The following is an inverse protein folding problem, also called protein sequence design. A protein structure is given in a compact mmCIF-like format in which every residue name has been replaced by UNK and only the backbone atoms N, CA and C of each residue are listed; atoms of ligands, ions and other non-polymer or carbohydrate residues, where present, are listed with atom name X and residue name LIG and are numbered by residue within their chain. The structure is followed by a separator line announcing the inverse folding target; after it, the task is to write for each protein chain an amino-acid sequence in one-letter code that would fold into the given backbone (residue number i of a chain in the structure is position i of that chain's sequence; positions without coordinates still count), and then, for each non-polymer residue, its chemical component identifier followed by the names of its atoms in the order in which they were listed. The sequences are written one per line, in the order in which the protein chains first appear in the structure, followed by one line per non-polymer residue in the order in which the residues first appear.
data_IF_110333730983
#
_entry.id   IF_110333730983
#
_cell.length_a   1.000
_cell.length_b   1.000
_cell.length_c   1.000
_cell.angle_alpha   90.00
_cell.angle_beta   90.00
_cell.angle_gamma   90.00
#
_symmetry.space_group_name_H-M   'P 1'
#
loop_
_entity.id
_entity.type
_entity.pdbx_description
1 polymer ?
#
# COMPACT_ATOMS: atom_id res chain seq x y z
N UNK A 1 7.05 -6.08 9.07
CA UNK A 1 7.92 -6.98 7.84
C UNK A 1 7.66 -5.82 6.80
N UNK A 2 8.99 -5.87 5.93
CA UNK A 2 9.15 -4.96 5.15
C UNK A 2 9.24 -5.71 3.61
N UNK A 3 8.47 -5.51 2.50
CA UNK A 3 9.08 -5.92 1.11
C UNK A 3 9.22 -4.58 -0.11
N UNK A 4 10.46 -4.84 -0.50
CA UNK A 4 10.83 -3.91 -1.17
C UNK A 4 11.49 -4.55 -2.11
N UNK A 5 11.72 -4.20 -3.28
CA UNK A 5 12.90 -4.87 -4.62
C UNK A 5 14.06 -4.30 -3.71
N UNK A 6 14.78 -5.97 -4.33
CA UNK A 6 16.21 -6.18 -3.88
C UNK A 6 16.84 -6.60 -4.99
N UNK A 7 17.76 -6.29 -4.91
CA UNK A 7 19.38 -6.60 -5.56
C UNK A 7 19.73 -7.86 -5.29
N UNK A 8 20.68 -8.90 -6.23
CA UNK A 8 21.40 -9.82 -5.91
C UNK A 8 23.08 -9.04 -5.47
N UNK A 9 23.64 -9.29 -4.27
CA UNK A 9 25.13 -8.82 -4.07
C UNK A 9 25.89 -9.97 -4.10
N UNK A 10 27.25 -9.76 -4.99
CA UNK A 10 28.25 -10.43 -4.81
C UNK A 10 29.14 -10.20 -3.65
N UNK A 11 30.06 -11.29 -3.79
CA UNK A 11 31.06 -11.96 -2.71
C UNK A 11 31.78 -10.11 -1.91
N UNK A 12 31.78 -9.06 -2.79
CA UNK A 12 31.84 -7.65 -2.18
C UNK A 12 31.11 -6.54 -1.94
N UNK A 13 29.78 -7.11 -1.77
CA UNK A 13 28.73 -6.53 -1.65
C UNK A 13 28.36 -5.58 -2.43
N UNK A 14 28.28 -5.76 -3.86
CA UNK A 14 28.17 -5.38 -5.22
C UNK A 14 26.82 -5.50 -5.88
N UNK A 15 26.19 -4.66 -6.28
CA UNK A 15 24.74 -5.27 -6.92
C UNK A 15 24.97 -5.64 -7.96
N UNK A 16 24.70 -6.86 -8.44
CA UNK A 16 25.49 -7.72 -9.83
C UNK A 16 23.98 -7.94 -10.51
N UNK A 17 22.50 -7.93 -9.93
CA UNK A 17 21.33 -8.14 -10.56
C UNK A 17 19.91 -8.04 -9.60
N UNK A 18 19.20 -7.77 -10.53
CA UNK A 18 18.09 -7.27 -9.73
C UNK A 18 17.24 -8.60 -9.47
N UNK A 19 17.10 -8.93 -7.98
CA UNK A 19 16.52 -10.36 -6.98
C UNK A 19 15.41 -10.11 -7.80
N UNK A 20 14.47 -9.36 -6.71
CA UNK A 20 13.08 -9.17 -6.89
C UNK A 20 12.59 -7.87 -7.38
N UNK A 21 11.80 -7.50 -8.37
CA UNK A 21 11.23 -6.55 -9.00
C UNK A 21 9.67 -6.43 -8.47
N UNK A 22 9.43 -5.30 -7.52
CA UNK A 22 8.01 -4.80 -7.16
C UNK A 22 7.76 -4.29 -8.66
N UNK A 23 6.99 -4.52 -9.53
CA UNK A 23 6.68 -4.14 -10.43
C UNK A 23 4.90 -3.64 -10.04
N UNK A 24 4.19 -2.95 -10.72
CA UNK A 24 2.64 -2.83 -11.38
C UNK A 24 1.49 -4.34 -11.03
N UNK A 25 1.72 -5.13 -11.50
CA UNK A 25 1.06 -6.74 -11.40
C UNK A 25 1.55 -7.31 -10.22
N UNK A 26 2.75 -6.99 -9.80
CA UNK A 26 3.16 -7.77 -8.41
C UNK A 26 3.02 -7.33 -7.43
N UNK A 27 2.57 -5.70 -6.96
CA UNK A 27 2.25 -4.95 -6.05
C UNK A 27 1.09 -5.58 -5.65
N UNK A 28 -0.15 -5.88 -6.59
CA UNK A 28 -0.96 -6.79 -6.02
C UNK A 28 -0.77 -7.56 -5.67
N UNK A 29 -0.03 -9.09 -6.21
CA UNK A 29 0.34 -10.36 -5.84
C UNK A 29 0.91 -10.12 -3.72
N UNK A 30 1.51 -9.15 -3.91
CA UNK A 30 2.34 -8.92 -2.32
C UNK A 30 0.93 -8.36 -1.34
N UNK A 31 0.54 -7.36 -1.88
CA UNK A 31 -0.52 -7.50 -1.20
C UNK A 31 -1.87 -8.63 -0.57
N UNK A 32 -1.75 -9.48 -1.26
CA UNK A 32 -1.90 -10.96 -1.14
C UNK A 32 -1.42 -11.82 -0.15
N UNK A 33 -0.39 -11.83 -0.29
CA UNK A 33 1.02 -12.34 0.71
C UNK A 33 1.14 -11.77 2.25
N UNK A 34 0.84 -10.65 2.14
CA UNK A 34 0.53 -10.08 3.50
C UNK A 34 -0.68 -10.34 4.39
N UNK A 35 -1.76 -10.30 2.94
CA UNK A 35 -3.32 -10.52 3.93
C UNK A 35 -2.76 -12.00 3.92
N UNK A 36 -2.54 -12.93 3.14
CA UNK A 36 -2.37 -14.47 3.91
C UNK A 36 -1.22 -14.75 4.68
N UNK A 37 -0.26 -13.39 4.95
CA UNK A 37 0.77 -13.76 6.38
C UNK A 37 2.19 -15.05 5.36
N UNK A 38 1.95 -14.69 4.15
CA UNK A 38 3.17 -15.59 3.13
C UNK A 38 3.94 -14.31 3.26
N UNK A 39 5.56 -14.53 3.85
CA UNK A 39 6.07 -13.43 4.06
C UNK A 39 7.34 -13.97 3.35
N UNK A 40 7.60 -15.04 2.13
CA UNK A 40 8.57 -15.71 1.62
C UNK A 40 8.17 -15.46 -0.02
N UNK A 41 9.39 -14.73 -1.19
CA UNK A 41 8.91 -14.56 -2.49
C UNK A 41 8.90 -16.12 -2.85
N UNK A 42 8.65 -17.46 -2.69
CA UNK A 42 9.51 -18.52 -3.39
C UNK A 42 8.03 -19.50 -3.36
N UNK A 43 6.78 -19.11 -1.88
CA UNK A 43 6.11 -20.14 -1.71
C UNK A 43 4.52 -19.50 -2.63
N UNK A 44 4.84 -19.77 -3.58
CA UNK A 44 3.84 -19.47 -4.79
C UNK A 44 2.42 -20.65 -4.67
N UNK A 45 2.82 -21.96 -3.88
CA UNK A 45 1.75 -22.81 -3.44
C UNK A 45 0.69 -22.13 -2.91
N UNK A 46 1.32 -21.59 -1.69
CA UNK A 46 0.30 -21.03 -0.37
C UNK A 46 -0.28 -19.73 -0.55
N UNK A 47 0.16 -18.96 -2.03
CA UNK A 47 -0.67 -17.77 -2.06
C UNK A 47 -1.70 -18.30 -2.82
N UNK A 48 -1.04 -19.21 -3.97
CA UNK A 48 -2.48 -19.62 -4.75
C UNK A 48 -3.61 -20.43 -3.52
N UNK A 49 -3.69 -20.61 -2.79
CA UNK A 49 -4.64 -21.79 -1.91
C UNK A 49 -5.68 -20.58 -1.52
N UNK A 50 -6.89 -21.23 -1.47
CA UNK A 50 -8.12 -20.35 -1.33
C UNK A 50 -7.74 -20.27 0.33
N UNK A 51 -7.90 -19.09 0.74
CA UNK A 51 -8.10 -19.09 2.37
C UNK A 51 -9.47 -17.78 2.98
N UNK A 52 -10.39 -18.60 3.34
CA UNK A 52 -11.53 -17.90 3.61
C UNK A 52 -11.22 -16.70 4.26
N UNK A 53 -11.87 -15.35 4.02
CA UNK A 53 -11.10 -14.21 4.17
C UNK A 53 -11.27 -13.33 6.10
N UNK A 54 -11.93 -14.32 6.94
CA UNK A 54 -12.18 -14.36 8.24
C UNK A 54 -10.66 -15.18 8.81
N UNK A 55 -10.30 -16.24 8.08
CA UNK A 55 -9.01 -16.83 8.42
C UNK A 55 -8.05 -16.21 8.30
N UNK A 56 -7.84 -14.88 7.58
CA UNK A 56 -6.72 -14.23 7.16
C UNK A 56 -5.83 -13.30 7.93
N UNK A 57 -4.72 -13.63 8.38
CA UNK A 57 -3.90 -13.23 9.76
C UNK A 57 -3.99 -11.18 9.45
N UNK A 58 -4.11 -11.10 8.79
CA UNK A 58 -4.26 -9.47 8.11
C UNK A 58 -5.10 -9.25 6.89
N UNK A 59 -6.63 -8.84 7.72
CA UNK A 59 -7.30 -8.66 6.46
C UNK A 59 -7.37 -7.13 6.10
N UNK A 60 -8.09 -7.35 4.65
CA UNK A 60 -7.37 -6.05 4.06
C UNK A 60 -8.12 -4.34 4.45
N UNK A 61 -9.41 -4.72 5.08
CA UNK A 61 -9.59 -3.56 5.93
C UNK A 61 -8.68 -2.71 7.15
N UNK A 62 -7.44 -3.56 7.16
CA UNK A 62 -6.81 -3.17 8.38
C UNK A 62 -5.42 -2.69 7.50
N UNK A 63 -5.28 -2.83 6.13
CA UNK A 63 -4.41 -2.34 5.71
C UNK A 63 -4.46 -0.84 4.96
N UNK A 64 -2.94 0.18 4.70
CA UNK A 64 -3.02 1.43 3.96
C UNK A 64 -2.18 1.36 3.13
N UNK A 65 -2.65 1.47 1.54
CA UNK A 65 -1.65 1.39 0.61
C UNK A 65 -1.06 2.90 0.13
N UNK A 66 0.13 3.48 0.25
CA UNK A 66 0.16 4.71 0.05
C UNK A 66 0.95 4.69 -1.65
N UNK A 67 0.61 5.42 -2.61
CA UNK A 67 0.92 4.92 -4.15
C UNK A 67 1.17 6.28 -4.96
N UNK A 68 1.84 6.30 -6.11
CA UNK A 68 2.05 7.57 -7.03
C UNK A 68 0.53 7.80 -7.72
N UNK A 69 -0.67 7.17 -8.00
CA UNK A 69 -2.01 6.88 -8.49
C UNK A 69 -1.72 6.69 -9.87
N UNK A 70 -0.58 6.55 -10.96
CA UNK A 70 -0.34 6.53 -11.94
C UNK A 70 0.08 5.07 -12.48
N UNK A 71 0.71 4.52 -11.58
CA UNK A 71 1.16 2.96 -11.63
C UNK A 71 0.72 2.32 -10.77
N UNK A 72 -0.27 3.04 -9.68
CA UNK A 72 -1.14 2.14 -9.01
C UNK A 72 -2.29 1.97 -9.08
N UNK A 73 -3.43 2.57 -10.05
CA UNK A 73 -4.65 2.58 -10.49
C UNK A 73 -5.09 1.43 -9.76
N UNK A 74 -4.31 0.21 -10.14
CA UNK A 74 -5.13 -1.07 -10.33
C UNK A 74 -5.23 -1.69 -8.83
N UNK A 75 -3.96 -1.40 -8.01
CA UNK A 75 -3.76 -1.77 -6.80
C UNK A 75 -4.96 -0.67 -5.67
N UNK A 76 -4.83 0.72 -6.03
CA UNK A 76 -5.84 1.37 -5.11
C UNK A 76 -7.42 1.16 -5.17
N UNK A 77 -7.58 0.65 -6.80
CA UNK A 77 -9.04 0.36 -6.63
C UNK A 77 -9.17 -0.86 -6.40
N UNK A 78 -8.22 -2.22 -5.98
CA UNK A 78 -8.31 -3.15 -5.38
C UNK A 78 -8.29 -3.22 -3.96
N UNK A 79 -7.47 -2.35 -2.98
CA UNK A 79 -7.75 -2.24 -2.17
C UNK A 79 -9.00 -1.50 -1.34
N UNK A 80 -10.08 -0.15 -2.47
CA UNK A 80 -11.02 0.05 -2.15
C UNK A 80 -11.70 -0.84 -2.37
N UNK A 81 -11.99 -1.83 -3.23
CA UNK A 81 -12.96 -3.33 -2.99
C UNK A 81 -12.91 -3.87 -2.25
N UNK A 82 -11.84 -4.16 -1.58
CA UNK A 82 -11.35 -4.77 -0.81
C UNK A 82 -11.67 -4.17 0.96
N UNK A 83 -12.36 -3.09 0.88
CA UNK A 83 -12.38 -2.68 2.62
C UNK A 83 -11.02 -1.87 2.91
N UNK A 84 -10.09 -1.64 1.84
CA UNK A 84 -8.79 -1.49 2.76
C UNK A 84 -8.93 -0.08 2.45
N UNK A 85 -7.46 1.00 2.78
CA UNK A 85 -7.43 2.54 2.08
C UNK A 85 -6.27 2.22 1.55
N UNK A 86 -6.63 3.33 0.51
CA UNK A 86 -5.44 3.92 -0.58
C UNK A 86 -5.09 5.56 -0.50
N UNK A 87 -4.20 6.04 0.00
CA UNK A 87 -3.49 7.17 -0.51
C UNK A 87 -2.48 7.39 -1.43
N UNK A 88 -3.15 8.38 -2.43
CA UNK A 88 -2.27 8.73 -3.77
C UNK A 88 -1.49 9.96 -3.13
N UNK A 89 -0.17 9.85 -3.30
CA UNK A 89 0.68 10.57 -3.53
C UNK A 89 1.40 11.20 -4.16
N UNK A 90 1.75 12.63 -4.35
CA UNK A 90 2.05 13.34 -5.14
C UNK A 90 3.27 14.37 -4.77
N UNK A 91 4.12 14.49 -5.76
CA UNK A 91 5.20 15.49 -5.42
C UNK A 91 4.63 16.95 -5.13
N UNK A 92 5.19 17.29 -4.10
CA UNK A 92 4.29 19.15 -4.07
C UNK A 92 5.42 19.71 -5.05
N UNK A 93 6.61 19.47 -5.76
CA UNK A 93 7.25 20.40 -6.46
C UNK A 93 6.67 20.40 -8.23
N UNK A 94 5.50 19.61 -8.01
CA UNK A 94 5.37 19.59 -10.16
C UNK A 94 4.20 20.35 -10.05
N UNK A 95 4.26 20.29 -11.98
CA UNK A 95 3.88 21.48 -12.85
C UNK A 95 2.17 21.18 -12.25
N UNK A 96 1.36 22.09 -13.23
CA UNK A 96 -0.11 22.27 -13.08
C UNK A 96 -0.69 21.02 -13.87
N UNK A 97 -0.09 20.04 -14.73
CA UNK A 97 -0.65 18.70 -15.07
C UNK A 97 -0.86 17.56 -14.16
N UNK A 98 -0.14 17.81 -12.72
CA UNK A 98 -0.64 17.12 -11.82
C UNK A 98 -1.73 16.80 -11.05
N UNK A 99 -2.44 18.41 -10.94
CA UNK A 99 -3.53 18.86 -10.51
C UNK A 99 -4.67 18.59 -11.29
N UNK A 100 -4.91 18.24 -12.74
CA UNK A 100 -5.58 17.59 -13.41
C UNK A 100 -5.60 15.65 -13.12
N UNK A 101 -4.35 15.33 -12.92
CA UNK A 101 -4.29 13.86 -12.65
C UNK A 101 -4.94 13.85 -11.30
N UNK A 102 -4.88 14.28 -10.08
CA UNK A 102 -5.38 13.98 -9.11
C UNK A 102 -7.29 14.21 -9.06
N UNK A 103 -7.48 15.02 -9.71
CA UNK A 103 -8.93 15.74 -9.97
C UNK A 103 -9.65 14.25 -10.31
N UNK A 104 -8.58 13.87 -11.43
CA UNK A 104 -9.33 12.49 -12.18
C UNK A 104 -9.06 11.30 -11.27
N UNK A 105 -8.37 11.75 -10.39
CA UNK A 105 -8.66 10.05 -9.48
C UNK A 105 -9.55 9.67 -8.50
N UNK A 106 -9.80 11.01 -8.18
CA UNK A 106 -10.76 11.45 -7.01
C UNK A 106 -11.90 11.07 -7.97
N UNK A 107 -12.28 11.63 -8.76
CA UNK A 107 -13.63 11.68 -9.67
C UNK A 107 -14.21 10.44 -10.45
N UNK A 108 -13.03 9.47 -10.40
CA UNK A 108 -13.16 7.89 -11.03
C UNK A 108 -13.40 7.21 -9.86
N UNK A 109 -13.49 7.94 -8.48
CA UNK A 109 -13.72 7.08 -7.52
C UNK A 109 -12.24 5.89 -6.69
N UNK A 110 -11.33 6.36 -6.89
CA UNK A 110 -10.78 5.43 -7.34
C UNK A 110 -9.23 4.85 -5.87
N UNK A 111 -9.46 6.23 -5.28
CA UNK A 111 -8.75 6.42 -4.03
C UNK A 111 -9.37 7.14 -3.09
N UNK A 112 -9.30 6.70 -2.09
CA UNK A 112 -9.84 7.39 -0.70
C UNK A 112 -8.88 8.65 -0.47
N UNK A 113 -8.06 8.98 -0.52
CA UNK A 113 -7.07 10.13 -0.35
C UNK A 113 -5.75 10.44 -1.24
N UNK A 114 -5.86 11.92 -0.95
CA UNK A 114 -5.03 12.47 -1.85
C UNK A 114 -3.96 13.37 -1.24
N UNK A 115 -2.75 13.37 -1.11
CA UNK A 115 -1.92 14.57 -0.51
C UNK A 115 -0.66 14.66 -1.28
N UNK A 116 -0.02 15.59 -0.94
CA UNK A 116 1.46 15.87 -1.34
C UNK A 116 2.44 14.46 -0.42
N UNK A 117 3.64 14.43 -0.90
CA UNK A 117 4.38 13.15 -0.53
C UNK A 117 5.41 13.62 0.56
N UNK A 118 4.80 14.20 1.67
CA UNK A 118 5.77 15.05 2.71
C UNK A 118 5.12 14.28 3.79
N UNK A 119 6.03 13.27 4.23
CA UNK A 119 5.89 12.27 5.26
C UNK A 119 6.25 13.09 6.46
N UNK A 120 6.65 14.02 6.85
CA UNK A 120 7.52 14.93 8.20
C UNK A 120 6.10 14.84 8.86
N UNK A 121 5.77 15.15 10.24
CA UNK A 121 5.08 14.91 11.60
C UNK A 121 4.42 16.33 11.16
N UNK A 122 2.81 15.96 11.72
CA UNK A 122 1.80 17.03 11.18
C UNK A 122 1.94 17.72 9.79
N UNK A 123 2.52 16.85 8.70
CA UNK A 123 2.06 16.94 7.32
C UNK A 123 0.40 16.24 7.01
N UNK A 124 -0.37 17.01 5.99
CA UNK A 124 -1.34 15.93 5.36
C UNK A 124 -1.18 14.22 5.45
N UNK A 125 -0.49 13.55 5.14
CA UNK A 125 0.23 12.56 5.17
C UNK A 125 0.18 11.80 6.46
N UNK A 126 1.00 12.35 7.25
CA UNK A 126 1.12 11.98 8.54
C UNK A 126 -0.40 11.98 9.19
N UNK A 127 -1.17 13.03 9.21
CA UNK A 127 -2.07 12.93 10.01
C UNK A 127 -3.24 12.01 9.31
N UNK A 128 -3.72 11.82 7.95
CA UNK A 128 -4.20 10.92 7.10
C UNK A 128 -4.02 9.60 7.76
N UNK A 129 -2.85 9.19 8.05
CA UNK A 129 -2.65 7.55 8.16
C UNK A 129 -3.20 7.55 9.74
N UNK A 130 -2.70 8.51 10.83
CA UNK A 130 -3.02 8.31 12.06
C UNK A 130 -4.19 8.44 12.11
N UNK A 131 -5.19 9.17 11.28
CA UNK A 131 -6.88 9.13 11.44
C UNK A 131 -7.54 7.50 10.80
N UNK A 132 -6.45 7.04 9.82
CA UNK A 132 -7.14 6.21 9.68
C UNK A 132 -6.40 4.63 10.09
N UNK A 133 -5.39 4.54 11.04
CA UNK A 133 -5.36 3.54 12.06
C UNK A 133 -6.12 4.06 13.41
N UNK A 134 -6.51 5.17 13.52
CA UNK A 134 -7.87 5.38 14.53
C UNK A 134 -8.77 4.70 14.49
N UNK A 135 -9.58 4.98 13.05
CA UNK A 135 -10.75 4.45 12.40
C UNK A 135 -10.66 2.76 12.25
N UNK A 136 -9.42 1.94 12.14
CA UNK A 136 -8.86 0.72 11.95
C UNK A 136 -9.04 0.50 13.15
N UNK A 137 -8.43 0.73 14.06
CA UNK A 137 -8.87 0.46 15.67
C UNK A 137 -9.95 0.09 16.18
N UNK A 138 -10.95 1.48 16.38
CA UNK A 138 -12.41 1.61 16.40
C UNK A 138 -12.63 0.25 15.59
N UNK A 139 -13.00 0.23 14.05
CA UNK A 139 -13.14 -0.91 13.68
C UNK A 139 -13.15 -2.05 14.56
N UNK A 140 -12.03 -2.58 14.74
CA UNK A 140 -11.45 -3.91 15.42
C UNK A 140 -11.92 -3.78 16.78
N UNK A 141 -12.51 -2.54 17.16
CA UNK A 141 -13.27 -2.81 18.65
C UNK A 141 -12.11 -2.70 19.93
N UNK A 142 -10.83 -1.91 19.31
CA UNK A 142 -9.72 -1.39 20.02
C UNK A 142 -9.72 -0.07 20.23
N UNK A 143 -10.08 0.70 21.16
CA UNK A 143 -9.80 1.95 20.73
C UNK A 143 -8.15 2.46 21.02
N UNK A 144 -8.14 3.57 20.02
CA UNK A 144 -6.36 3.94 20.74
C UNK A 144 -6.56 4.72 21.93
N UNK A 145 -5.60 3.98 22.91
CA UNK A 145 -5.17 4.62 23.92
C UNK A 145 -4.73 6.56 23.77
N UNK A 146 -5.58 6.98 24.27
CA UNK A 146 -5.76 8.97 24.24
C UNK A 146 -4.08 8.82 24.13
N UNK A 147 -3.30 9.74 23.05
CA UNK A 147 -2.24 10.34 23.14
C UNK A 147 -2.17 11.60 23.99
#
# INVERSE_FOLDING_TARGET
HVYASKYVYDENDVAIWPAVGVNYTTKTQYLFRINKGVFNHWDDERINRFIPDDERPIPFERMIFLGDGDTDVPTMKMMHTKGGFSIAVYDPETTPRDTTKIHRLISEDRVNFVAAADYREGSPVDLIVKGLIGRIAVNAGRMPADG
#
